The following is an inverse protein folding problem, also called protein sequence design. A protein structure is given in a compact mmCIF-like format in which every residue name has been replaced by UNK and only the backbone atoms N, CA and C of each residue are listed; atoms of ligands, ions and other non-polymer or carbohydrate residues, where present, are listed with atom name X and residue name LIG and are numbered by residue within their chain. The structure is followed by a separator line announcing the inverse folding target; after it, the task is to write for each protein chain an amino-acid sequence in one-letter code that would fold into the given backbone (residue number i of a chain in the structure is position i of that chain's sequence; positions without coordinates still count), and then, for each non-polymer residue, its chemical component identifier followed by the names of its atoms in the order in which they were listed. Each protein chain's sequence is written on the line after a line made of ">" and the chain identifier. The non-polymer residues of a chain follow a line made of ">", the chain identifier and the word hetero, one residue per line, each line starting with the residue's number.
data_IF_151724629205
#
_entry.id   IF_151724629205
#
_cell.length_a   1.000
_cell.length_b   1.000
_cell.length_c   1.000
_cell.angle_alpha   90.00
_cell.angle_beta   90.00
_cell.angle_gamma   90.00
#
_symmetry.space_group_name_H-M   'P 1'
#
loop_
_entity.id
_entity.type
_entity.pdbx_description
1 polymer ?
#
# COMPACT_ATOMS: atom_id res chain seq x y z
N UNK A 1 -69.84 -23.35 -14.59
CA UNK A 1 -69.05 -22.04 -14.34
C UNK A 1 -68.26 -22.01 -13.36
N UNK A 2 -67.20 -21.93 -13.30
CA UNK A 2 -65.94 -21.85 -12.60
C UNK A 2 -64.82 -22.00 -13.07
N UNK A 3 -63.98 -21.04 -13.80
CA UNK A 3 -62.43 -21.35 -14.61
C UNK A 3 -61.55 -21.23 -13.04
N UNK A 4 -60.57 -21.61 -12.58
CA UNK A 4 -59.26 -21.32 -11.86
C UNK A 4 -58.74 -21.55 -11.96
N UNK A 5 -57.78 -21.51 -13.22
CA UNK A 5 -56.68 -20.79 -13.61
C UNK A 5 -55.24 -21.02 -12.31
N UNK A 6 -54.41 -22.26 -13.47
CA UNK A 6 -53.21 -22.29 -13.13
C UNK A 6 -52.38 -21.54 -12.78
N UNK A 7 -51.73 -20.55 -11.84
CA UNK A 7 -50.76 -19.92 -11.67
C UNK A 7 -49.61 -20.26 -11.61
N UNK A 8 -48.77 -20.69 -12.97
CA UNK A 8 -47.28 -20.55 -12.76
C UNK A 8 -46.21 -19.89 -12.97
N UNK A 9 -45.82 -20.17 -11.85
CA UNK A 9 -44.19 -19.78 -11.68
C UNK A 9 -43.23 -19.56 -12.33
N UNK A 10 -43.01 -18.29 -12.22
CA UNK A 10 -41.51 -17.67 -13.81
C UNK A 10 -41.16 -17.71 -12.38
N UNK A 11 -39.70 -18.06 -12.15
CA UNK A 11 -38.62 -17.50 -11.83
C UNK A 11 -37.72 -16.38 -11.91
N UNK A 12 -37.98 -15.33 -11.49
CA UNK A 12 -37.71 -13.83 -11.56
C UNK A 12 -36.22 -14.22 -11.34
N UNK A 13 -35.49 -14.65 -12.43
CA UNK A 13 -33.72 -14.43 -12.17
C UNK A 13 -33.24 -13.28 -11.88
N UNK A 14 -32.38 -13.08 -10.56
CA UNK A 14 -32.29 -11.84 -10.00
C UNK A 14 -31.19 -11.18 -11.30
N UNK A 15 -31.80 -10.37 -11.82
CA UNK A 15 -30.62 -10.02 -12.83
C UNK A 15 -28.90 -9.67 -12.56
N UNK A 16 -28.40 -9.55 -13.27
CA UNK A 16 -26.58 -10.03 -12.92
C UNK A 16 -26.38 -8.23 -13.00
N UNK A 17 -26.26 -7.97 -11.93
CA UNK A 17 -25.92 -6.54 -11.96
C UNK A 17 -24.35 -6.93 -12.06
N UNK A 18 -24.41 -6.27 -13.29
CA UNK A 18 -22.98 -5.88 -14.04
C UNK A 18 -22.44 -4.81 -12.99
N UNK A 19 -21.27 -5.04 -12.59
CA UNK A 19 -20.76 -3.81 -11.94
C UNK A 19 -20.01 -3.04 -13.01
N UNK A 20 -20.70 -2.33 -13.46
CA UNK A 20 -20.34 -1.26 -14.54
C UNK A 20 -20.98 -0.05 -13.79
N UNK A 21 -20.08 0.45 -12.73
CA UNK A 21 -20.09 1.62 -12.26
C UNK A 21 -18.77 1.54 -10.92
N UNK A 22 -17.81 0.57 -11.22
CA UNK A 22 -16.45 0.72 -10.58
C UNK A 22 -16.12 2.24 -11.03
N UNK A 23 -16.14 2.82 -11.01
CA UNK A 23 -15.78 4.48 -11.25
C UNK A 23 -14.28 4.05 -10.68
N UNK A 24 -13.29 3.56 -11.82
CA UNK A 24 -12.03 3.84 -11.52
C UNK A 24 -11.49 4.97 -10.08
N UNK A 25 -11.51 4.01 -9.20
CA UNK A 25 -10.60 5.25 -7.95
C UNK A 25 -9.43 5.30 -8.79
N UNK A 26 -9.38 5.49 -9.17
CA UNK A 26 -7.43 6.06 -9.81
C UNK A 26 -7.38 6.89 -8.46
N UNK A 27 -6.76 5.92 -7.59
CA UNK A 27 -6.14 5.58 -6.29
C UNK A 27 -4.97 6.61 -6.96
N UNK A 28 -4.94 8.05 -7.18
CA UNK A 28 -3.88 9.25 -7.34
C UNK A 28 -2.58 8.73 -6.44
N UNK A 29 -1.63 8.45 -6.68
CA UNK A 29 -0.72 8.08 -5.73
C UNK A 29 -0.68 9.48 -5.05
N UNK A 30 0.10 9.16 -3.63
CA UNK A 30 0.36 10.18 -2.79
C UNK A 30 1.66 10.35 -2.67
N UNK A 31 2.42 11.36 -2.30
CA UNK A 31 3.55 11.78 -1.67
C UNK A 31 2.83 12.54 -0.23
N UNK A 32 3.98 11.92 1.02
CA UNK A 32 3.38 12.20 2.38
C UNK A 32 4.97 12.30 3.01
N UNK A 33 5.48 13.49 3.85
CA UNK A 33 6.40 13.56 4.28
C UNK A 33 5.96 13.48 5.92
N UNK A 34 7.14 12.40 6.17
CA UNK A 34 7.03 12.45 7.90
C UNK A 34 8.55 13.20 8.65
N UNK A 35 8.02 14.16 9.33
CA UNK A 35 8.94 14.87 9.98
C UNK A 35 8.87 14.59 11.71
N UNK A 36 9.96 14.01 12.43
CA UNK A 36 9.86 14.08 13.94
C UNK A 36 11.01 14.10 14.39
N UNK A 37 11.04 14.91 15.62
CA UNK A 37 12.10 14.80 16.58
C UNK A 37 12.27 13.98 17.81
N UNK A 38 12.85 13.54 17.95
CA UNK A 38 13.73 12.49 18.65
C UNK A 38 11.99 11.91 19.68
N UNK A 39 11.38 11.19 18.82
CA UNK A 39 10.32 10.30 19.40
C UNK A 39 10.21 9.32 19.21
N UNK A 40 9.95 7.75 19.48
CA UNK A 40 9.61 6.39 18.81
C UNK A 40 8.31 6.59 18.83
N UNK A 41 7.35 7.59 19.63
CA UNK A 41 5.94 7.10 19.02
C UNK A 41 5.75 7.52 17.74
N UNK A 42 5.83 8.70 17.24
CA UNK A 42 5.85 8.84 15.88
C UNK A 42 5.79 7.55 14.84
N UNK A 43 7.08 6.95 15.04
CA UNK A 43 7.68 5.88 14.19
C UNK A 43 6.94 4.41 14.79
N UNK A 44 6.41 4.27 15.70
CA UNK A 44 5.35 3.31 16.64
C UNK A 44 4.34 3.39 16.20
N UNK A 45 3.62 4.40 16.58
CA UNK A 45 1.99 4.74 16.50
C UNK A 45 1.93 4.97 14.97
N UNK A 46 2.12 5.53 14.41
CA UNK A 46 1.86 6.40 13.07
C UNK A 46 2.30 5.63 12.05
N UNK A 47 3.91 5.68 11.83
CA UNK A 47 4.53 5.29 10.80
C UNK A 47 4.42 3.32 10.39
N UNK A 48 4.69 2.54 11.74
CA UNK A 48 4.35 1.39 11.78
C UNK A 48 2.92 1.03 11.04
N UNK A 49 1.65 1.57 11.87
CA UNK A 49 0.67 0.78 11.71
C UNK A 49 -0.10 1.26 10.37
N UNK A 50 0.65 2.74 9.25
CA UNK A 50 0.10 2.26 8.16
C UNK A 50 1.00 1.53 6.95
N UNK A 51 2.53 1.55 7.30
CA UNK A 51 3.46 0.62 6.48
C UNK A 51 2.92 -1.00 7.12
N UNK A 52 1.44 -1.54 8.13
CA UNK A 52 1.21 -2.96 7.98
C UNK A 52 0.16 -2.42 7.29
N UNK A 53 -0.95 -1.64 7.30
CA UNK A 53 -2.12 -1.34 6.51
C UNK A 53 -1.62 -1.74 4.93
N UNK A 54 -0.74 -1.06 4.58
CA UNK A 54 0.01 -1.24 3.06
C UNK A 54 0.59 -2.29 2.97
N UNK A 55 1.06 -2.78 3.41
CA UNK A 55 1.82 -4.14 3.65
C UNK A 55 0.63 -5.25 3.17
N UNK A 56 -0.77 -5.16 3.77
CA UNK A 56 -1.94 -5.96 3.12
C UNK A 56 -2.05 -6.34 2.11
N UNK A 57 -1.60 -5.09 1.39
CA UNK A 57 -1.65 -5.23 -0.33
C UNK A 57 -1.30 -6.23 -0.80
N UNK A 58 -1.29 -6.26 -2.38
CA UNK A 58 -0.89 -7.39 -3.11
C UNK A 58 0.41 -6.91 -3.43
N UNK A 59 0.94 -5.40 -3.41
CA UNK A 59 2.62 -5.30 -3.93
C UNK A 59 3.39 -5.07 -2.93
N UNK A 60 4.58 -4.77 -3.50
CA UNK A 60 5.42 -5.07 -2.49
C UNK A 60 5.69 -3.52 -1.97
N UNK A 61 6.41 -3.31 -1.30
CA UNK A 61 7.23 -2.07 0.08
C UNK A 61 8.57 -2.00 -0.47
N UNK A 62 8.77 -0.89 -0.45
CA UNK A 62 10.05 -0.32 -1.02
C UNK A 62 10.59 0.23 0.08
N UNK A 63 11.91 -0.25 1.14
CA UNK A 63 12.55 0.38 1.89
C UNK A 63 13.85 1.14 1.33
N UNK A 64 14.35 2.50 1.63
CA UNK A 64 15.28 3.18 0.85
C UNK A 64 15.79 3.69 2.20
N UNK A 65 16.66 2.74 2.94
CA UNK A 65 17.65 3.33 3.72
C UNK A 65 18.93 3.42 3.80
N UNK A 66 19.40 4.94 3.74
CA UNK A 66 20.48 5.01 4.09
C UNK A 66 21.28 4.34 5.51
N UNK A 67 21.92 3.56 5.39
CA UNK A 67 22.93 2.74 5.86
C UNK A 67 22.45 1.59 7.49
N UNK A 68 21.09 1.90 7.36
CA UNK A 68 20.58 1.34 8.44
C UNK A 68 19.71 -0.25 7.55
N UNK A 69 20.19 -1.24 8.53
CA UNK A 69 19.38 -2.62 7.88
C UNK A 69 18.43 -2.23 8.78
N UNK A 70 17.43 -3.30 8.11
CA UNK A 70 16.01 -3.59 8.55
C UNK A 70 16.20 -4.23 9.53
N UNK A 71 16.26 -4.59 10.88
CA UNK A 71 16.24 -5.57 11.53
C UNK A 71 14.74 -6.04 11.46
N UNK A 72 14.90 -8.09 10.94
CA UNK A 72 14.06 -8.71 10.88
C UNK A 72 13.43 -9.13 12.05
N UNK A 73 14.19 -8.93 13.01
CA UNK A 73 13.26 -9.13 14.30
C UNK A 73 12.49 -8.39 15.06
N UNK A 74 12.69 -7.02 14.42
CA UNK A 74 11.79 -5.81 14.72
C UNK A 74 10.40 -6.03 13.45
N UNK A 75 10.66 -6.13 12.09
CA UNK A 75 9.49 -6.71 11.51
C UNK A 75 8.84 -7.63 11.93
N UNK A 76 8.85 -8.77 12.58
CA UNK A 76 8.41 -9.73 13.22
C UNK A 76 7.73 -9.64 14.21
N UNK A 77 8.17 -8.87 14.89
CA UNK A 77 8.12 -8.16 16.20
C UNK A 77 6.60 -7.08 16.08
N UNK A 78 6.88 -6.36 14.73
CA UNK A 78 5.74 -5.38 14.39
C UNK A 78 4.86 -5.98 13.52
N UNK A 79 4.99 -7.14 13.55
CA UNK A 79 3.93 -7.89 12.57
C UNK A 79 3.58 -7.50 11.24
N UNK A 80 5.00 -6.83 10.32
CA UNK A 80 5.14 -6.40 8.85
C UNK A 80 5.71 -7.76 8.35
N UNK A 81 5.06 -8.06 7.41
CA UNK A 81 5.80 -9.19 6.42
C UNK A 81 6.93 -8.81 5.52
N UNK A 82 8.11 -9.57 5.94
CA UNK A 82 9.06 -9.56 5.53
C UNK A 82 9.53 -10.23 4.20
N UNK A 83 8.58 -10.73 3.66
CA UNK A 83 8.54 -11.08 2.51
C UNK A 83 8.02 -10.47 1.63
N UNK A 84 7.26 -9.18 1.83
CA UNK A 84 7.00 -8.08 0.90
C UNK A 84 7.77 -7.06 1.12
N UNK A 85 8.72 -7.01 1.68
CA UNK A 85 9.53 -6.14 2.09
C UNK A 85 10.67 -6.00 1.06
N UNK A 86 10.73 -5.08 0.25
CA UNK A 86 12.29 -5.10 -0.08
C UNK A 86 13.02 -3.59 0.53
N UNK A 87 14.09 -4.35 0.80
CA UNK A 87 15.48 -3.12 1.17
C UNK A 87 16.50 -3.07 0.44
N UNK A 88 16.37 -1.45 0.47
CA UNK A 88 17.76 -1.07 -0.53
C UNK A 88 18.50 0.07 0.67
N UNK A 89 20.02 -0.36 0.61
CA UNK A 89 20.41 -0.11 1.82
C UNK A 89 21.96 0.91 1.52
N UNK A 90 22.29 -0.09 0.06
CA UNK A 90 23.29 0.72 -0.48
C UNK A 90 23.56 2.12 -1.55
N UNK A 91 22.23 2.50 -1.51
CA UNK A 91 21.84 3.62 -2.33
C UNK A 91 22.73 4.91 -1.48
N UNK A 92 23.60 5.28 -3.09
CA UNK A 92 23.99 6.98 -2.26
C UNK A 92 22.50 7.75 -1.97
N UNK A 93 22.45 8.68 -0.90
CA UNK A 93 20.96 9.42 -0.77
C UNK A 93 21.02 10.68 -1.97
N UNK A 94 21.65 11.06 -2.82
CA UNK A 94 21.43 11.20 -4.31
C UNK A 94 20.87 10.92 -4.94
N UNK A 95 21.15 9.60 -4.81
CA UNK A 95 20.44 8.90 -6.25
C UNK A 95 18.89 7.73 -5.44
N UNK A 96 18.75 8.17 -4.69
CA UNK A 96 17.46 7.50 -3.59
C UNK A 96 15.91 8.12 -4.19
N UNK A 97 15.92 9.49 -5.03
CA UNK A 97 15.08 9.97 -5.54
C UNK A 97 15.03 9.17 -6.98
N UNK A 98 15.85 8.63 -7.89
CA UNK A 98 15.80 8.23 -9.20
C UNK A 98 15.21 6.84 -8.79
N UNK A 99 15.69 6.04 -8.01
CA UNK A 99 15.09 5.30 -7.49
C UNK A 99 13.92 4.69 -6.92
N UNK A 100 12.96 5.83 -6.23
CA UNK A 100 11.98 6.07 -5.79
C UNK A 100 11.16 6.26 -7.24
N UNK A 101 11.52 7.12 -7.86
CA UNK A 101 10.94 7.32 -9.23
C UNK A 101 10.71 5.77 -10.12
N UNK A 102 11.78 5.63 -10.29
CA UNK A 102 11.73 4.05 -10.89
C UNK A 102 11.36 2.81 -10.59
N UNK A 103 10.91 2.95 -8.65
CA UNK A 103 10.08 2.16 -8.09
C UNK A 103 8.41 1.95 -8.35
N UNK A 104 8.30 3.68 -8.01
CA UNK A 104 6.47 3.59 -8.52
C UNK A 104 6.32 3.98 -9.94
N UNK A 105 7.39 3.66 -11.01
CA UNK A 105 7.43 3.73 -12.28
C UNK A 105 6.69 2.18 -12.72
N UNK A 106 7.35 0.95 -12.01
CA UNK A 106 7.36 0.15 -12.23
C UNK A 106 6.28 -0.54 -11.97
N UNK A 107 5.13 0.27 -11.06
CA UNK A 107 3.42 -0.37 -10.93
C UNK A 107 3.52 -1.77 -9.57
N UNK A 108 5.03 -2.53 -9.42
CA UNK A 108 5.23 -3.03 -8.33
C UNK A 108 5.10 -3.11 -7.29
N UNK A 109 5.26 -1.44 -6.80
CA UNK A 109 4.78 -1.37 -5.38
C UNK A 109 4.16 -0.42 -4.73
N UNK A 110 3.66 -0.96 -3.76
CA UNK A 110 2.21 -0.01 -3.01
C UNK A 110 2.94 1.41 -2.15
N UNK A 111 3.92 1.47 -2.17
CA UNK A 111 4.68 2.25 -0.73
C UNK A 111 6.30 2.39 -1.51
N UNK A 112 6.51 3.09 -1.18
CA UNK A 112 8.35 4.03 -1.45
C UNK A 112 8.70 4.94 -0.13
N UNK A 113 9.48 4.49 0.89
CA UNK A 113 9.56 4.94 1.78
C UNK A 113 11.50 5.30 1.76
N UNK A 114 11.47 6.68 1.47
CA UNK A 114 13.12 6.84 1.17
C UNK A 114 13.24 8.25 2.78
N UNK A 115 14.55 7.86 2.82
CA UNK A 115 14.76 9.06 4.22
C UNK A 115 15.81 10.03 3.11
N UNK A 116 15.19 11.12 2.75
CA UNK A 116 15.58 11.83 2.02
C UNK A 116 16.99 13.25 2.84
N UNK A 117 18.01 13.85 2.44
CA UNK A 117 19.23 14.57 3.08
C UNK A 117 17.89 15.90 2.92
N UNK A 118 18.74 16.48 4.37
CA UNK A 118 18.25 18.08 4.04
C UNK A 118 18.16 18.52 2.91
N UNK A 119 17.13 19.41 2.04
CA UNK A 119 17.60 20.05 1.22
C UNK A 119 18.54 20.97 1.05
N UNK A 120 19.31 21.27 1.07
CA UNK A 120 20.40 22.94 0.95
C UNK A 120 19.97 23.35 -0.12
N UNK A 121 19.32 24.34 0.52
CA UNK A 121 19.18 25.49 -1.20
C UNK A 121 20.07 26.00 -1.70
#
# INVERSE_FOLDING_TARGET
>A
MRQQATREYVPVTPASVSPALAGERRLNGMVSELVYRNNDIVLTHILLPLLRQLAGESRWLLWLSPGAKLNRTWLSQNQLPGDKIMQLSRIPAINSVAAMEKALASGNYSVVLGWLPVLTE
#
